data_IF_994322335458
#
_entry.id   IF_994322335458
#
_cell.length_a   1.000
_cell.length_b   1.000
_cell.length_c   1.000
_cell.angle_alpha   90.00
_cell.angle_beta   90.00
_cell.angle_gamma   90.00
#
_symmetry.space_group_name_H-M   'P 1'
#
loop_
_entity.id
_entity.type
_entity.pdbx_description
1 polymer ?
#
# COMPACT_ATOMS: atom_id res chain seq x y z
N UNK A 1 9.03 11.26 4.75
CA UNK A 1 8.77 10.61 3.04
C UNK A 1 7.91 9.09 3.08
N UNK A 2 7.04 8.98 2.59
CA UNK A 2 6.25 7.71 2.09
C UNK A 2 7.46 7.07 1.17
N UNK A 3 7.73 6.07 1.34
CA UNK A 3 7.92 4.99 0.50
C UNK A 3 6.86 3.94 -0.49
N UNK A 4 6.94 4.79 -1.76
CA UNK A 4 6.04 3.66 -2.55
C UNK A 4 6.86 2.77 -3.16
N UNK A 5 6.66 1.32 -2.93
CA UNK A 5 6.67 0.71 -4.07
C UNK A 5 5.44 -0.07 -4.77
N UNK A 6 5.36 -0.63 -5.95
CA UNK A 6 4.59 -0.61 -7.03
C UNK A 6 5.35 -1.64 -8.37
N UNK A 7 4.86 -3.16 -8.65
CA UNK A 7 4.93 -3.24 -9.78
C UNK A 7 4.27 -3.89 -10.76
N UNK A 8 4.63 -3.63 -12.13
CA UNK A 8 3.87 -4.31 -13.19
C UNK A 8 4.59 -4.29 -14.84
N UNK A 9 4.10 -4.53 -15.37
CA UNK A 9 5.09 -5.25 -16.59
C UNK A 9 5.16 -4.52 -17.83
N UNK A 10 6.58 -4.44 -17.93
CA UNK A 10 6.97 -3.37 -19.05
C UNK A 10 6.78 -3.93 -20.62
N UNK A 11 6.62 -3.22 -21.59
CA UNK A 11 6.96 -3.82 -23.05
C UNK A 11 6.05 -5.36 -23.39
N UNK A 12 5.16 -5.74 -22.68
CA UNK A 12 4.50 -7.02 -23.45
C UNK A 12 5.25 -7.93 -22.40
N UNK A 13 6.31 -7.40 -21.61
CA UNK A 13 6.97 -9.05 -21.23
C UNK A 13 5.97 -9.85 -20.28
N UNK A 14 6.25 -11.21 -19.77
CA UNK A 14 5.35 -11.51 -18.76
C UNK A 14 5.97 -11.56 -17.15
N UNK A 15 7.41 -11.10 -17.18
CA UNK A 15 7.74 -10.00 -16.27
C UNK A 15 7.36 -9.12 -15.05
N UNK A 16 6.77 -9.11 -14.15
CA UNK A 16 6.52 -8.18 -12.89
C UNK A 16 7.83 -7.44 -12.85
N UNK A 17 8.04 -6.19 -13.14
CA UNK A 17 9.35 -4.95 -13.11
C UNK A 17 8.87 -4.05 -11.64
N UNK A 18 9.63 -4.33 -10.57
CA UNK A 18 9.73 -3.80 -9.39
C UNK A 18 10.23 -1.88 -9.40
N UNK A 19 9.03 -1.27 -9.26
CA UNK A 19 9.39 0.02 -8.71
C UNK A 19 8.90 0.95 -7.46
N UNK A 20 10.23 1.28 -7.15
CA UNK A 20 10.68 2.35 -6.07
C UNK A 20 10.49 3.79 -6.07
N UNK A 21 10.19 4.06 -5.56
CA UNK A 21 9.88 5.78 -5.02
C UNK A 21 9.49 6.63 -3.48
N UNK A 22 10.32 7.37 -3.45
CA UNK A 22 9.65 7.93 -1.86
C UNK A 22 9.71 9.11 -2.78
N UNK A 23 8.13 9.54 -1.58
CA UNK A 23 7.39 10.64 -1.75
C UNK A 23 7.12 11.30 -0.83
N UNK A 24 7.10 13.06 -0.89
CA UNK A 24 6.99 13.47 0.04
C UNK A 24 5.17 14.43 0.31
N UNK A 25 4.21 14.27 -1.06
CA UNK A 25 2.95 14.76 -1.07
C UNK A 25 2.22 13.53 -1.22
N UNK A 26 0.51 13.49 -1.15
CA UNK A 26 -0.55 13.03 -1.33
C UNK A 26 -0.54 12.46 -3.07
N UNK A 27 -0.35 13.83 -3.33
CA UNK A 27 -0.45 14.54 -4.96
C UNK A 27 0.85 13.40 -5.78
N UNK A 28 1.85 13.43 -5.26
CA UNK A 28 2.43 12.16 -5.89
C UNK A 28 1.97 10.64 -5.42
N UNK A 29 1.76 10.20 -5.02
CA UNK A 29 0.68 9.19 -4.53
C UNK A 29 -0.21 8.71 -5.81
N UNK A 30 -1.16 10.14 -6.14
CA UNK A 30 -2.09 10.07 -6.83
C UNK A 30 -1.61 9.56 -7.86
N UNK A 31 -0.68 10.51 -8.32
CA UNK A 31 -0.14 10.29 -9.82
C UNK A 31 0.87 9.64 -9.80
N UNK A 32 1.43 8.49 -9.46
CA UNK A 32 2.07 7.18 -9.41
C UNK A 32 0.72 6.14 -9.48
N UNK A 33 -0.46 6.26 -8.87
CA UNK A 33 -1.07 5.20 -8.74
C UNK A 33 -2.22 5.50 -10.45
N UNK A 34 -2.17 6.64 -11.00
CA UNK A 34 -3.26 7.19 -12.28
C UNK A 34 -1.67 7.01 -13.22
N UNK A 35 -1.16 6.47 -13.25
CA UNK A 35 0.18 6.27 -14.01
C UNK A 35 0.32 4.67 -14.51
N UNK A 36 -0.83 3.64 -13.17
CA UNK A 36 0.32 2.82 -13.41
C UNK A 36 -1.09 1.96 -14.51
N UNK A 37 -0.55 1.12 -14.99
CA UNK A 37 -1.01 0.59 -16.48
C UNK A 37 -2.31 -0.70 -16.10
N UNK A 38 -3.28 0.16 -15.35
CA UNK A 38 -4.44 -1.14 -14.97
C UNK A 38 -5.12 -2.04 -15.81
N UNK A 39 -5.32 -1.45 -17.23
CA UNK A 39 -5.75 -2.48 -18.22
C UNK A 39 -5.05 -3.53 -18.82
N UNK A 40 -3.76 -3.08 -18.78
CA UNK A 40 -2.76 -4.01 -19.06
C UNK A 40 -2.44 -5.03 -17.66
N UNK A 41 -2.46 -5.00 -16.72
CA UNK A 41 -1.93 -5.49 -15.70
C UNK A 41 -2.91 -6.41 -15.25
N UNK A 42 -4.24 -5.79 -15.52
CA UNK A 42 -5.34 -7.04 -14.93
C UNK A 42 -6.06 -7.81 -16.62
N UNK A 43 -5.32 -7.25 -17.70
CA UNK A 43 -5.43 -8.69 -18.61
C UNK A 43 -4.36 -9.83 -18.14
N UNK A 44 -3.17 -9.60 -17.68
CA UNK A 44 -1.94 -10.41 -17.54
C UNK A 44 -2.71 -10.75 -16.36
N UNK A 45 -2.98 -10.10 -15.27
CA UNK A 45 -3.76 -11.08 -13.97
C UNK A 45 -4.89 -12.47 -14.35
N UNK A 46 -5.40 -11.91 -15.56
CA UNK A 46 -6.80 -13.20 -15.93
C UNK A 46 -5.87 -14.35 -16.80
N UNK A 47 -4.51 -13.54 -17.42
CA UNK A 47 -4.45 -14.71 -18.21
C UNK A 47 -2.97 -15.93 -17.06
N UNK A 48 -2.80 -15.35 -15.99
CA UNK A 48 -1.53 -15.66 -15.62
C UNK A 48 -1.82 -16.20 -14.28
N UNK A 49 -3.27 -16.01 -13.47
CA UNK A 49 -3.33 -15.35 -11.86
C UNK A 49 -2.10 -14.49 -11.31
N UNK A 50 -1.56 -13.36 -12.00
CA UNK A 50 -0.47 -13.13 -10.99
C UNK A 50 -0.40 -11.77 -11.43
N UNK A 51 -0.81 -11.05 -10.86
CA UNK A 51 -0.65 -9.21 -10.92
C UNK A 51 0.15 -8.86 -9.79
N UNK A 52 0.18 -7.45 -10.30
CA UNK A 52 0.83 -6.66 -9.54
C UNK A 52 0.31 -5.80 -8.80
N UNK A 53 0.87 -4.87 -7.50
CA UNK A 53 0.23 -3.77 -6.63
C UNK A 53 1.21 -2.89 -6.13
N UNK A 54 0.44 -2.35 -5.09
CA UNK A 54 0.89 -1.63 -4.11
C UNK A 54 1.48 -1.52 -3.01
N UNK A 55 2.58 -1.14 -2.15
CA UNK A 55 3.16 -1.06 -1.23
C UNK A 55 3.21 0.69 -0.66
N UNK A 56 2.79 0.83 0.30
CA UNK A 56 3.08 1.99 0.62
C UNK A 56 3.69 2.42 2.13
N UNK A 57 4.53 2.92 2.38
CA UNK A 57 5.40 2.82 3.85
C UNK A 57 5.54 4.07 4.37
N UNK A 58 5.14 4.10 5.70
CA UNK A 58 5.33 5.53 6.46
C UNK A 58 6.39 4.85 7.29
N UNK A 59 7.68 5.53 7.57
CA UNK A 59 8.79 5.48 8.69
C UNK A 59 9.67 3.82 8.65
N UNK A 60 9.61 2.75 8.69
CA UNK A 60 10.76 1.72 8.95
C UNK A 60 10.40 0.46 9.49
N UNK A 61 9.91 -0.62 8.76
CA UNK A 61 9.70 -1.49 9.07
C UNK A 61 10.59 -2.50 10.20
N UNK A 62 11.66 -1.86 10.53
CA UNK A 62 12.73 -2.49 11.28
C UNK A 62 12.07 -1.68 12.93
N UNK A 63 11.00 -0.46 13.37
CA UNK A 63 11.18 0.40 14.03
C UNK A 63 9.32 0.83 13.92
N UNK A 64 9.12 1.75 13.55
CA UNK A 64 7.69 2.27 13.86
C UNK A 64 7.19 2.26 12.16
N UNK A 65 5.88 1.73 11.86
CA UNK A 65 5.35 2.33 10.80
C UNK A 65 4.42 1.94 10.34
N UNK A 66 3.76 2.84 9.47
CA UNK A 66 2.48 2.43 9.01
C UNK A 66 2.36 2.36 7.30
N UNK A 67 1.69 1.09 6.79
CA UNK A 67 2.00 0.26 5.48
C UNK A 67 0.74 0.31 4.87
N UNK A 68 -0.09 0.85 4.30
CA UNK A 68 -0.65 0.32 3.22
C UNK A 68 -0.30 -0.31 2.15
N UNK A 69 -0.98 -1.65 1.56
CA UNK A 69 -0.86 -2.55 0.64
C UNK A 69 -2.36 -2.49 -0.62
N UNK A 70 -1.97 -1.96 -1.61
CA UNK A 70 -3.30 -1.98 -2.62
C UNK A 70 -2.91 -2.95 -3.10
N UNK A 71 -3.92 -4.57 -3.54
CA UNK A 71 -3.75 -5.18 -4.79
C UNK A 71 -4.96 -5.29 -5.22
N UNK A 72 -4.85 -4.55 -7.29
CA UNK A 72 -5.42 -4.70 -7.45
C UNK A 72 -6.48 -5.78 -7.97
N UNK A 73 -8.12 -5.81 -8.26
CA UNK A 73 -8.36 -7.00 -8.59
C UNK A 73 -9.77 -6.99 -9.80
N UNK A 74 -10.08 -5.85 -9.97
CA UNK A 74 -10.55 -5.09 -11.35
C UNK A 74 -10.25 -3.58 -11.85
N UNK A 75 -10.72 -3.13 -12.89
CA UNK A 75 -10.37 -1.96 -13.91
C UNK A 75 -10.41 -0.74 -12.47
N UNK A 76 -11.37 -0.68 -11.22
CA UNK A 76 -11.44 0.48 -10.55
C UNK A 76 -11.48 0.23 -9.26
N UNK A 77 -11.35 -1.40 -8.63
CA UNK A 77 -11.46 -1.92 -7.48
C UNK A 77 -10.27 -2.40 -7.24
N UNK A 78 -9.91 -2.52 -5.86
CA UNK A 78 -8.85 -3.32 -5.24
C UNK A 78 -8.72 -3.78 -3.68
N UNK A 79 -8.15 -4.97 -3.09
CA UNK A 79 -8.25 -5.15 -1.65
C UNK A 79 -7.08 -4.29 -1.09
N UNK A 80 -8.08 -3.27 -0.17
CA UNK A 80 -6.92 -2.53 0.94
C UNK A 80 -6.44 -2.94 2.13
N UNK A 81 -5.31 -3.25 2.55
CA UNK A 81 -5.56 -3.44 4.05
C UNK A 81 -4.33 -2.42 4.70
N UNK A 82 -4.30 -2.27 5.69
CA UNK A 82 -3.37 -1.56 6.86
C UNK A 82 -2.99 -2.18 7.38
N UNK A 83 -1.44 -1.97 7.86
CA UNK A 83 -0.54 -2.49 9.12
C UNK A 83 -0.31 -1.49 9.56
N UNK A 84 -0.03 -1.30 10.41
CA UNK A 84 0.36 -0.43 11.64
C UNK A 84 1.13 -1.14 13.03
N UNK A 85 2.55 -0.55 13.35
CA UNK A 85 3.63 -1.17 14.01
C UNK A 85 4.03 0.22 15.05
N UNK A 86 3.47 0.38 15.84
CA UNK A 86 3.97 1.61 17.05
C UNK A 86 4.80 1.33 18.03
N UNK A 87 5.19 -0.05 17.96
CA UNK A 87 6.59 -0.53 18.77
C UNK A 87 6.93 -2.04 18.29
N UNK A 88 7.70 -2.43 17.50
CA UNK A 88 8.17 -3.57 17.54
C UNK A 88 8.48 -4.22 18.59
N UNK A 89 8.28 -5.92 18.58
CA UNK A 89 8.00 -6.28 20.48
C UNK A 89 9.54 -6.57 20.35
N UNK A 90 9.88 -6.77 21.95
CA UNK A 90 11.54 -6.91 22.02
C UNK A 90 11.32 -8.45 22.42
N UNK A 91 12.38 -9.25 21.73
CA UNK A 91 12.30 -10.85 21.61
C UNK A 91 10.91 -11.81 21.01
N UNK A 92 10.07 -10.38 20.17
CA UNK A 92 9.37 -10.72 19.14
C UNK A 92 7.89 -10.86 20.01
N UNK A 93 7.62 -11.45 21.40
CA UNK A 93 6.61 -12.24 22.39
C UNK A 93 6.21 -10.91 23.33
N UNK A 94 6.92 -9.97 24.34
CA UNK A 94 6.70 -8.84 24.93
C UNK A 94 6.43 -7.41 24.31
N UNK A 95 5.13 -6.82 24.36
CA UNK A 95 4.96 -5.43 24.25
C UNK A 95 4.72 -5.18 22.54
N UNK A 96 4.98 -5.99 21.74
CA UNK A 96 4.16 -5.27 20.07
C UNK A 96 3.13 -4.85 20.11
N UNK A 97 3.16 -3.21 19.84
CA UNK A 97 2.02 -3.11 19.61
C UNK A 97 1.97 -2.59 18.41
N UNK A 98 0.97 -3.53 17.73
CA UNK A 98 0.14 -3.18 16.28
C UNK A 98 -0.58 -3.43 16.04
N UNK A 99 -1.58 -3.16 14.82
CA UNK A 99 -2.96 -3.15 14.53
C UNK A 99 -3.03 -3.75 13.24
N UNK A 100 -3.67 -4.49 12.35
CA UNK A 100 -4.16 -4.67 10.91
C UNK A 100 -5.83 -3.99 10.83
N UNK A 101 -6.02 -3.50 10.10
CA UNK A 101 -7.16 -3.55 9.32
C UNK A 101 -7.51 -3.48 8.05
N UNK A 102 -8.26 -4.09 7.40
CA UNK A 102 -8.75 -4.74 6.21
C UNK A 102 -9.61 -4.07 5.95
N UNK A 103 -9.88 -2.90 4.71
CA UNK A 103 -10.46 -1.97 4.38
C UNK A 103 -12.13 -2.97 3.48
N UNK A 104 -11.55 -4.43 2.90
CA UNK A 104 -12.42 -5.41 1.91
C UNK A 104 -11.83 -4.72 0.52
N UNK A 105 -13.00 -4.57 -0.10
CA UNK A 105 -12.90 -3.80 -1.54
C UNK A 105 -13.52 -2.54 -1.67
N UNK A 106 -12.29 -1.77 -2.23
CA UNK A 106 -12.47 -0.30 -2.15
C UNK A 106 -12.03 0.09 -3.26
N UNK A 107 -13.27 1.18 -3.67
CA UNK A 107 -12.25 1.37 -5.12
C UNK A 107 -10.84 2.55 -4.95
N UNK A 108 -10.44 3.15 -6.53
CA UNK A 108 -9.33 3.51 -6.55
C UNK A 108 -9.02 4.86 -5.88
N UNK A 109 -10.37 5.43 -6.26
CA UNK A 109 -10.67 6.58 -5.70
C UNK A 109 -10.60 6.69 -3.92
N UNK A 110 -11.45 5.95 -3.09
CA UNK A 110 -11.58 5.73 -2.10
C UNK A 110 -9.90 5.23 -1.18
N UNK A 111 -9.42 4.48 -1.98
CA UNK A 111 -8.08 4.30 -1.78
C UNK A 111 -6.98 5.25 -1.58
N UNK A 112 -7.11 6.14 -2.75
CA UNK A 112 -6.27 7.68 -2.53
C UNK A 112 -7.09 8.37 -1.41
N UNK A 113 -8.35 8.32 -1.30
CA UNK A 113 -8.62 9.14 0.13
C UNK A 113 -7.91 8.81 1.40
N UNK A 114 -7.69 7.29 1.65
CA UNK A 114 -7.47 6.65 2.49
C UNK A 114 -6.07 6.53 2.84
N UNK A 115 -5.27 6.78 1.50
CA UNK A 115 -3.48 6.89 1.71
C UNK A 115 -3.30 8.75 1.71
N UNK A 116 -4.28 9.58 2.00
CA UNK A 116 -3.75 10.71 2.18
C UNK A 116 -3.12 10.67 4.20
N UNK A 117 -4.18 9.51 4.51
CA UNK A 117 -3.33 9.16 6.30
C UNK A 117 -1.75 9.15 6.38
N UNK A 118 -1.26 8.57 5.53
CA UNK A 118 0.09 9.10 5.50
C UNK A 118 0.91 10.00 5.56
N UNK A 119 0.12 10.84 5.28
CA UNK A 119 0.68 12.75 4.95
C UNK A 119 0.03 13.51 6.12
N UNK A 120 -0.59 12.74 6.75
CA UNK A 120 -1.54 13.91 7.55
C UNK A 120 -1.66 13.65 8.75
N UNK A 121 -1.25 12.01 9.10
CA UNK A 121 -1.32 11.57 10.46
C UNK A 121 -0.29 10.92 10.63
N UNK A 122 0.04 11.12 12.11
CA UNK A 122 1.26 10.38 12.56
C UNK A 122 0.69 8.82 13.01
N UNK A 123 1.99 7.92 12.91
CA UNK A 123 2.26 6.41 13.32
C UNK A 123 1.39 6.31 14.45
N UNK A 124 1.44 6.82 15.56
CA UNK A 124 0.92 6.72 16.83
C UNK A 124 -1.05 7.03 16.40
N UNK A 125 -1.10 8.46 15.91
CA UNK A 125 -2.75 8.51 15.71
C UNK A 125 -2.75 7.20 14.72
N UNK A 126 -2.65 6.80 13.82
CA UNK A 126 -2.96 5.68 12.82
C UNK A 126 -3.83 4.49 14.08
N UNK A 127 -2.42 4.33 14.41
CA UNK A 127 -2.29 3.02 14.92
C UNK A 127 -3.58 3.21 16.43
N UNK A 128 -3.63 4.07 17.16
CA UNK A 128 -4.74 4.43 18.16
C UNK A 128 -6.43 4.70 17.36
N UNK A 129 -6.21 4.96 15.93
CA UNK A 129 -7.45 5.03 15.39
C UNK A 129 -8.18 3.84 15.16
N UNK A 130 -7.20 3.19 14.24
CA UNK A 130 -7.57 1.83 14.41
C UNK A 130 -7.71 0.43 15.35
N UNK A 131 -7.03 0.61 16.31
CA UNK A 131 -6.99 -0.58 17.34
C UNK A 131 -8.19 -0.39 18.54
N UNK A 132 -9.40 0.30 17.97
CA UNK A 132 -10.76 -0.17 18.57
C UNK A 132 -11.65 -0.31 17.60
#
# INVERSE_FOLDING_TARGET
MVKVMYDHRIGGGEELVGHEKEVSTHQDVCQIIDNYPWAAELAWFKKLGIGGGFNFLLGDENSQYAHYQFVPIDADVGFLTLSVVLKPGVFKLFGRKSVSKDFDMVSIAEAKVKLNDLFTSSIATLYNRYQR
#
